data_IF_091208040460
#
_entry.id   IF_091208040460
#
_cell.length_a   1.000
_cell.length_b   1.000
_cell.length_c   1.000
_cell.angle_alpha   90.00
_cell.angle_beta   90.00
_cell.angle_gamma   90.00
#
_symmetry.space_group_name_H-M   'P 1'
#
loop_
_entity.id
_entity.type
_entity.pdbx_description
1 polymer ?
#
# COMPACT_ATOMS: atom_id res chain seq x y z
N UNK A 1 -56.53 -4.88 -14.39
CA UNK A 1 -54.79 -4.81 -14.72
C UNK A 1 -54.84 -6.70 -15.31
N UNK A 2 -54.61 -6.92 -15.99
CA UNK A 2 -53.82 -8.17 -16.77
C UNK A 2 -53.18 -8.68 -15.55
N UNK A 3 -53.10 -10.21 -15.60
CA UNK A 3 -52.06 -10.60 -14.54
C UNK A 3 -50.37 -10.55 -15.12
N UNK A 4 -50.40 -10.64 -16.46
CA UNK A 4 -48.99 -10.10 -16.70
C UNK A 4 -48.59 -8.76 -16.88
N UNK A 5 -49.27 -7.70 -16.62
CA UNK A 5 -48.96 -6.62 -16.65
C UNK A 5 -48.79 -6.16 -15.15
N UNK A 6 -48.90 -6.82 -14.07
CA UNK A 6 -48.82 -7.17 -12.64
C UNK A 6 -47.19 -8.26 -12.38
N UNK A 7 -47.28 -8.41 -12.95
CA UNK A 7 -45.93 -9.63 -13.22
C UNK A 7 -44.83 -8.90 -13.69
N UNK A 8 -44.80 -8.27 -14.89
CA UNK A 8 -43.97 -7.47 -15.36
C UNK A 8 -43.48 -6.45 -14.69
N UNK A 9 -44.44 -5.62 -13.82
CA UNK A 9 -44.12 -4.56 -13.32
C UNK A 9 -42.61 -5.19 -11.89
N UNK A 10 -43.49 -5.67 -11.22
CA UNK A 10 -42.88 -6.59 -10.15
C UNK A 10 -41.33 -7.37 -10.58
N UNK A 11 -41.37 -7.73 -11.95
CA UNK A 11 -39.72 -8.24 -12.26
C UNK A 11 -38.88 -7.14 -12.74
N UNK A 12 -39.46 -6.03 -13.38
CA UNK A 12 -38.51 -4.75 -13.51
C UNK A 12 -38.21 -4.28 -11.92
N UNK A 13 -38.91 -3.79 -10.80
CA UNK A 13 -38.62 -3.36 -9.80
C UNK A 13 -37.63 -4.09 -8.99
N UNK A 14 -37.81 -5.37 -8.90
CA UNK A 14 -37.12 -6.70 -8.57
C UNK A 14 -35.53 -6.38 -9.50
N UNK A 15 -35.68 -6.11 -10.56
CA UNK A 15 -34.67 -5.88 -11.15
C UNK A 15 -33.57 -4.64 -10.98
N UNK A 16 -34.49 -3.65 -11.22
CA UNK A 16 -33.67 -2.30 -10.76
C UNK A 16 -33.11 -2.67 -9.14
N UNK A 17 -33.79 -3.16 -8.12
CA UNK A 17 -33.10 -3.30 -6.58
C UNK A 17 -32.26 -3.83 -6.87
N UNK A 18 -31.91 -5.11 -7.62
CA UNK A 18 -30.96 -5.64 -7.42
C UNK A 18 -29.64 -4.82 -8.41
N UNK A 19 -29.62 -4.36 -9.24
CA UNK A 19 -29.20 -3.07 -10.02
C UNK A 19 -28.65 -2.08 -9.43
N UNK A 20 -29.59 -1.56 -8.62
CA UNK A 20 -29.16 -0.21 -7.50
C UNK A 20 -27.89 -0.99 -6.38
N UNK A 21 -28.67 -2.16 -5.99
CA UNK A 21 -27.63 -2.84 -4.68
C UNK A 21 -25.96 -3.76 -5.31
N UNK A 22 -26.22 -3.89 -6.63
CA UNK A 22 -24.69 -4.09 -7.17
C UNK A 22 -24.05 -2.86 -7.48
N UNK A 23 -24.74 -1.69 -7.93
CA UNK A 23 -24.26 -0.32 -8.04
C UNK A 23 -23.53 0.21 -6.82
N UNK A 24 -24.08 0.16 -5.99
CA UNK A 24 -24.05 0.42 -4.69
C UNK A 24 -22.70 -0.17 -4.21
N UNK A 25 -22.65 -1.77 -4.60
CA UNK A 25 -21.21 -2.54 -3.84
C UNK A 25 -20.32 -2.07 -4.58
N UNK A 26 -20.59 -2.02 -5.76
CA UNK A 26 -19.06 -1.58 -6.28
C UNK A 26 -18.54 0.06 -6.05
N UNK A 27 -19.56 1.22 -6.00
CA UNK A 27 -19.58 2.09 -5.79
C UNK A 27 -18.91 2.10 -4.27
N UNK A 28 -19.20 1.26 -3.51
CA UNK A 28 -18.18 1.46 -2.07
C UNK A 28 -17.37 0.08 -1.47
N UNK A 29 -17.42 -0.84 -2.63
CA UNK A 29 -16.24 -1.89 -2.49
C UNK A 29 -14.84 -1.36 -2.97
N UNK A 30 -14.20 -0.20 -1.69
CA UNK A 30 -12.99 -0.02 -1.72
C UNK A 30 -12.28 -0.80 -2.12
N UNK A 31 -11.27 -1.33 -2.75
CA UNK A 31 -10.02 -2.09 -2.78
C UNK A 31 -9.18 -2.57 -1.88
N UNK A 32 -9.40 -3.49 -1.00
CA UNK A 32 -8.74 -3.34 0.04
C UNK A 32 -7.14 -3.46 0.19
N UNK A 33 -6.20 -2.38 0.50
CA UNK A 33 -4.72 -2.56 0.39
C UNK A 33 -4.16 -3.62 0.62
N UNK A 34 -3.64 -4.55 -0.57
CA UNK A 34 -3.02 -5.69 -0.43
C UNK A 34 -1.27 -5.30 0.13
N UNK A 35 -1.13 -5.78 1.09
CA UNK A 35 0.71 -5.97 1.42
C UNK A 35 1.06 -7.06 0.68
N UNK A 36 2.30 -6.49 0.17
CA UNK A 36 2.61 -7.39 -1.05
C UNK A 36 3.82 -8.40 -0.21
N UNK A 37 3.51 -9.94 -0.35
CA UNK A 37 4.08 -10.82 0.44
C UNK A 37 5.50 -10.95 -0.31
N UNK A 38 6.05 -10.21 -1.23
CA UNK A 38 7.51 -10.87 -2.19
C UNK A 38 8.32 -9.71 -2.02
N UNK A 39 7.82 -8.69 -1.68
CA UNK A 39 8.33 -7.11 -1.47
C UNK A 39 8.79 -7.45 0.45
N UNK A 40 7.74 -8.06 1.28
CA UNK A 40 8.39 -8.06 2.56
C UNK A 40 9.41 -9.18 2.87
N UNK A 41 9.46 -10.34 2.33
CA UNK A 41 10.60 -11.51 2.24
C UNK A 41 11.47 -10.86 1.89
N UNK A 42 11.71 -10.03 0.49
CA UNK A 42 12.86 -8.93 0.40
C UNK A 42 13.29 -8.25 0.62
N UNK A 43 12.80 -7.32 2.14
CA UNK A 43 13.21 -6.32 3.07
C UNK A 43 13.84 -6.81 4.38
N UNK A 44 15.01 -6.07 4.39
CA UNK A 44 15.55 -6.25 5.72
C UNK A 44 14.88 -5.71 7.38
N UNK A 45 14.95 -4.45 6.74
CA UNK A 45 13.98 -3.59 7.88
C UNK A 45 12.08 -3.19 7.65
N UNK A 46 11.38 -2.69 8.86
CA UNK A 46 10.02 -2.39 8.21
C UNK A 46 9.87 -1.65 9.25
N UNK A 47 9.82 -0.26 8.87
CA UNK A 47 9.66 0.79 10.37
C UNK A 47 8.06 1.88 9.86
N UNK A 48 7.51 1.78 11.26
CA UNK A 48 6.86 2.93 10.90
C UNK A 48 7.15 4.09 10.95
N UNK A 49 7.13 4.98 9.80
CA UNK A 49 7.68 6.14 9.58
C UNK A 49 6.91 7.54 9.30
N UNK A 50 7.08 8.98 9.83
CA UNK A 50 6.26 9.65 9.30
C UNK A 50 6.88 10.17 8.12
N UNK A 51 6.22 10.64 7.29
CA UNK A 51 6.72 10.90 6.03
C UNK A 51 6.30 12.22 5.47
N UNK A 52 6.59 13.19 5.43
CA UNK A 52 6.47 14.47 4.82
C UNK A 52 6.48 14.94 3.42
N UNK A 53 5.45 15.20 3.12
CA UNK A 53 5.54 15.92 1.92
C UNK A 53 6.49 17.14 1.69
N UNK A 54 7.04 17.67 0.36
CA UNK A 54 8.09 18.68 0.58
C UNK A 54 6.92 19.88 -0.52
N UNK A 55 6.28 21.00 0.01
CA UNK A 55 5.28 21.69 -0.34
C UNK A 55 5.74 22.80 -1.58
N UNK A 56 7.11 22.42 -2.38
CA UNK A 56 7.50 22.84 -3.39
C UNK A 56 7.46 22.24 -4.83
N UNK A 57 7.85 20.68 -4.01
CA UNK A 57 7.86 19.72 -5.20
C UNK A 57 6.50 18.63 -5.25
N UNK A 58 5.68 18.46 -4.30
CA UNK A 58 4.66 17.71 -3.77
C UNK A 58 5.04 16.09 -3.77
N UNK A 59 6.24 16.33 -3.68
CA UNK A 59 7.24 14.83 -3.45
C UNK A 59 7.17 14.67 -2.00
N UNK A 60 7.55 13.41 -1.31
CA UNK A 60 8.00 12.48 -0.31
C UNK A 60 9.42 13.35 -0.03
N UNK A 61 9.44 13.59 0.93
CA UNK A 61 11.09 14.65 1.53
C UNK A 61 11.59 12.71 1.76
N UNK A 62 13.08 13.03 1.35
CA UNK A 62 14.31 11.60 1.21
C UNK A 62 14.29 11.59 3.09
N UNK A 63 14.45 12.74 4.20
CA UNK A 63 14.35 12.60 5.34
C UNK A 63 13.06 12.23 5.87
N UNK A 64 12.74 11.05 6.74
CA UNK A 64 11.67 10.22 7.48
C UNK A 64 11.84 10.42 8.58
N UNK A 65 11.29 10.23 9.19
CA UNK A 65 10.98 10.36 10.97
C UNK A 65 10.51 8.88 11.50
N UNK A 66 11.65 7.51 11.74
CA UNK A 66 11.24 6.74 11.97
C UNK A 66 10.22 7.25 13.50
N UNK A 67 9.17 6.35 13.83
CA UNK A 67 8.20 6.35 14.43
C UNK A 67 9.15 4.91 15.16
N UNK A 68 8.85 4.06 14.85
CA UNK A 68 8.92 2.42 15.53
C UNK A 68 9.60 1.57 14.24
N UNK A 69 10.62 0.99 15.06
CA UNK A 69 10.85 -0.63 13.93
C UNK A 69 10.15 -1.39 14.63
N UNK A 70 9.81 -1.99 13.84
CA UNK A 70 8.29 -2.80 14.23
C UNK A 70 8.63 -4.64 14.03
N UNK A 71 10.04 -4.60 13.38
CA UNK A 71 10.98 -6.05 13.29
C UNK A 71 12.71 -5.48 13.41
N UNK A 72 13.08 -5.02 14.48
CA UNK A 72 14.45 -4.96 14.75
C UNK A 72 15.12 -6.18 14.48
N UNK A 73 16.04 -6.41 13.69
CA UNK A 73 17.35 -7.56 13.61
C UNK A 73 18.82 -6.53 13.93
N UNK A 74 18.75 -7.14 15.54
CA UNK A 74 20.28 -5.86 16.24
C UNK A 74 19.38 -4.28 16.67
N UNK A 75 20.01 -3.63 16.65
CA UNK A 75 19.52 -2.34 16.85
C UNK A 75 18.59 -1.81 16.25
N UNK A 76 17.73 -1.69 16.96
CA UNK A 76 16.32 -0.84 16.95
C UNK A 76 16.71 0.50 15.71
N UNK A 77 15.84 0.81 14.31
CA UNK A 77 16.12 2.06 13.71
C UNK A 77 15.50 2.86 14.20
N UNK A 78 16.12 4.02 14.84
CA UNK A 78 15.41 5.24 15.47
C UNK A 78 15.57 6.64 14.64
N UNK A 79 14.95 7.70 15.06
CA UNK A 79 15.73 9.46 14.96
C UNK A 79 14.80 9.34 13.52
N UNK A 80 15.72 9.35 12.67
CA UNK A 80 15.55 10.55 11.28
C UNK A 80 16.85 9.68 10.22
N UNK A 81 16.11 8.88 9.10
CA UNK A 81 17.11 8.05 8.15
C UNK A 81 16.33 8.46 6.61
N UNK A 82 17.64 8.13 6.01
CA UNK A 82 17.36 8.65 4.91
C UNK A 82 17.18 7.56 3.55
N UNK A 83 15.91 7.85 3.24
CA UNK A 83 15.50 6.76 2.35
C UNK A 83 15.12 7.52 0.99
N UNK A 84 16.61 7.61 -0.18
CA UNK A 84 16.88 7.59 -1.26
C UNK A 84 15.82 7.23 -2.46
N UNK A 85 15.05 6.23 -2.59
CA UNK A 85 14.34 6.29 -3.49
C UNK A 85 13.03 6.34 -3.37
N UNK A 86 12.66 7.22 -2.25
CA UNK A 86 11.03 7.30 -1.60
C UNK A 86 10.13 8.24 -2.80
N UNK A 87 11.03 9.02 -3.53
CA UNK A 87 10.26 9.81 -4.69
C UNK A 87 9.79 9.12 -5.31
N UNK A 88 10.57 7.38 -6.28
CA UNK A 88 9.66 6.54 -6.60
C UNK A 88 9.20 5.96 -6.08
N UNK A 89 8.36 5.88 -4.86
CA UNK A 89 7.70 5.37 -4.29
C UNK A 89 6.35 5.10 -4.31
N UNK A 90 5.52 3.88 -4.85
CA UNK A 90 3.84 4.15 -4.18
C UNK A 90 3.29 3.76 -3.39
N UNK A 91 2.33 4.39 -3.02
CA UNK A 91 1.39 4.02 -2.02
C UNK A 91 0.47 3.03 -1.93
N UNK A 92 0.26 2.01 -1.43
CA UNK A 92 -0.72 0.93 -1.79
C UNK A 92 -2.41 1.61 -1.90
N UNK A 93 -2.84 1.16 -2.31
CA UNK A 93 -4.23 1.69 -2.87
C UNK A 93 -4.28 3.06 -3.61
N UNK A 94 -3.04 3.54 -3.79
CA UNK A 94 -3.32 5.22 -4.35
C UNK A 94 -2.01 5.00 -5.40
N UNK A 95 -1.82 5.92 -6.44
CA UNK A 95 -1.04 6.23 -7.25
C UNK A 95 0.58 6.37 -6.55
N UNK A 96 0.50 7.91 -5.90
CA UNK A 96 2.12 8.21 -4.84
C UNK A 96 1.61 8.90 -4.11
N UNK A 97 2.56 9.09 -2.63
CA UNK A 97 2.66 10.12 -2.06
C UNK A 97 2.03 10.85 -2.05
N UNK A 98 0.58 11.19 -1.20
CA UNK A 98 -0.37 12.46 -1.39
C UNK A 98 -0.12 12.94 -0.45
N UNK A 99 -0.33 12.67 1.04
CA UNK A 99 -0.39 13.60 1.83
C UNK A 99 0.76 13.00 3.34
N UNK A 100 0.76 14.23 4.42
CA UNK A 100 1.81 13.94 5.11
C UNK A 100 1.34 12.89 5.73
N UNK A 101 2.01 11.69 6.66
CA UNK A 101 1.48 10.81 7.45
C UNK A 101 2.12 9.30 7.77
N UNK A 102 1.71 8.42 8.67
CA UNK A 102 2.27 7.29 9.23
C UNK A 102 2.46 6.06 7.82
N UNK A 103 3.40 6.18 7.52
CA UNK A 103 3.54 4.65 6.66
C UNK A 103 4.38 3.71 7.14
N UNK A 104 4.21 2.56 6.64
CA UNK A 104 5.13 1.05 7.06
C UNK A 104 5.73 1.09 5.81
N UNK A 105 6.90 1.12 5.95
CA UNK A 105 8.21 1.18 4.95
C UNK A 105 9.20 -0.39 5.15
N UNK A 106 8.29 -0.88 4.24
CA UNK A 106 9.74 -2.08 4.12
C UNK A 106 11.39 -1.71 3.37
N UNK A 107 12.08 -1.65 3.99
CA UNK A 107 13.57 -1.33 3.63
C UNK A 107 14.81 -2.49 3.07
N UNK A 108 15.36 -1.80 2.62
CA UNK A 108 16.72 -2.40 2.24
C UNK A 108 17.92 -1.40 2.54
N UNK A 109 18.87 -1.98 3.23
CA UNK A 109 20.00 -1.30 3.80
C UNK A 109 20.50 -1.01 2.83
N UNK A 110 20.99 0.48 2.11
CA UNK A 110 22.53 0.32 1.15
C UNK A 110 23.70 0.90 1.73
N UNK A 111 23.51 1.61 3.06
CA UNK A 111 24.85 2.18 3.29
C UNK A 111 24.49 2.75 5.02
N UNK A 112 25.46 3.03 5.52
CA UNK A 112 25.23 3.75 7.13
C UNK A 112 23.91 5.12 7.15
N UNK A 113 23.26 4.51 7.76
CA UNK A 113 21.88 4.99 7.85
C UNK A 113 21.29 5.69 6.23
N UNK A 114 21.55 4.90 5.73
CA UNK A 114 21.07 5.28 4.21
C UNK A 114 20.14 4.16 3.53
N UNK A 115 18.83 4.20 3.33
CA UNK A 115 17.93 2.86 3.28
C UNK A 115 17.54 3.10 1.31
N UNK A 116 16.91 1.67 0.92
CA UNK A 116 16.06 2.06 0.43
C UNK A 116 14.90 1.33 -0.27
N UNK A 117 13.17 1.96 0.02
CA UNK A 117 11.88 1.39 -0.32
C UNK A 117 12.72 0.48 -1.17
N UNK A 118 12.00 -1.33 -0.53
CA UNK A 118 12.38 -2.47 -0.98
C UNK A 118 11.55 -2.30 -2.63
N UNK A 119 11.76 -2.95 -3.37
CA UNK A 119 11.39 -3.36 -5.07
C UNK A 119 10.57 -4.80 -4.91
N UNK A 120 9.81 -4.92 -5.27
CA UNK A 120 8.85 -6.61 -4.98
C UNK A 120 10.17 -7.18 -6.02
N UNK A 121 10.58 -8.78 -5.68
CA UNK A 121 11.34 -8.98 -6.33
C UNK A 121 10.36 -9.71 -7.47
N UNK A 122 11.14 -9.98 -8.87
CA UNK A 122 10.36 -10.07 -9.93
C UNK A 122 10.17 -11.64 -9.88
N UNK A 123 9.22 -12.61 -10.71
CA UNK A 123 8.99 -13.81 -10.24
C UNK A 123 10.08 -14.18 -11.82
N UNK A 124 10.72 -15.49 -11.56
CA UNK A 124 11.16 -16.02 -12.31
C UNK A 124 10.61 -16.41 -13.98
N UNK A 125 11.73 -15.93 -14.89
CA UNK A 125 11.48 -16.01 -16.04
C UNK A 125 10.26 -14.40 -16.90
N UNK A 126 10.49 -13.90 -15.90
CA UNK A 126 9.96 -12.50 -16.44
C UNK A 126 11.37 -11.65 -17.02
N UNK A 127 11.76 -11.86 -18.28
CA UNK A 127 12.71 -10.80 -19.24
C UNK A 127 12.59 -9.51 -18.27
N UNK A 128 13.61 -8.48 -18.65
CA UNK A 128 14.01 -6.97 -17.87
C UNK A 128 13.42 -5.95 -18.47
N UNK A 129 11.83 -5.85 -18.35
CA UNK A 129 10.98 -4.74 -19.27
C UNK A 129 11.11 -3.93 -17.74
N UNK A 130 12.33 -3.07 -18.17
CA UNK A 130 12.51 -1.74 -17.76
C UNK A 130 12.74 -1.63 -16.00
N UNK A 131 13.95 -1.97 -15.13
CA UNK A 131 14.17 -1.92 -13.93
C UNK A 131 13.41 -0.60 -13.54
N UNK A 132 13.88 0.32 -14.00
CA UNK A 132 13.15 1.98 -13.88
C UNK A 132 12.08 1.91 -13.72
N UNK A 133 11.05 0.69 -14.53
CA UNK A 133 9.67 0.98 -14.32
C UNK A 133 8.40 -0.01 -12.80
N UNK A 134 9.24 -0.57 -11.75
CA UNK A 134 9.30 -0.87 -11.09
C UNK A 134 9.20 -0.03 -9.86
N UNK A 135 8.32 0.17 -9.62
CA UNK A 135 8.35 0.89 -8.42
C UNK A 135 8.11 0.54 -7.17
N UNK A 136 8.48 0.83 -5.61
CA UNK A 136 8.56 0.17 -4.43
C UNK A 136 7.50 0.50 -4.07
N UNK A 137 6.93 -0.32 -3.40
CA UNK A 137 5.58 0.16 -2.61
C UNK A 137 5.72 0.73 -0.80
N UNK A 138 5.30 1.49 -0.75
CA UNK A 138 5.03 1.91 0.86
C UNK A 138 3.40 1.90 0.93
N UNK A 139 3.04 1.63 2.14
CA UNK A 139 1.65 1.13 2.40
C UNK A 139 1.27 2.52 3.81
N UNK A 140 0.15 3.07 3.60
CA UNK A 140 -0.44 3.90 4.57
C UNK A 140 -0.55 2.68 6.03
N UNK A 141 -0.38 3.44 6.91
CA UNK A 141 -0.66 2.63 7.95
C UNK A 141 -2.06 2.11 8.86
N UNK A 142 -2.63 3.04 8.69
CA UNK A 142 -3.88 3.10 9.56
C UNK A 142 -4.83 2.82 7.80
N UNK A 143 -4.48 2.50 6.83
CA UNK A 143 -5.29 1.78 6.26
C UNK A 143 -6.24 0.39 6.36
N UNK A 144 -7.40 0.25 5.93
CA UNK A 144 -8.25 -1.37 6.45
C UNK A 144 -7.28 -2.06 5.92
N UNK A 145 -6.94 -3.13 6.67
CA UNK A 145 -5.83 -4.39 6.85
C UNK A 145 -4.67 -4.39 6.44
N UNK A 146 -4.13 -2.98 6.77
CA UNK A 146 -2.60 -3.16 6.23
C UNK A 146 -2.05 -4.06 7.66
N UNK A 147 -2.08 -3.45 8.57
CA UNK A 147 -1.53 -3.99 10.14
C UNK A 147 -1.70 -5.65 10.11
N UNK A 148 -3.19 -6.21 10.06
CA UNK A 148 -2.95 -7.05 10.27
C UNK A 148 -2.28 -8.25 8.97
N UNK A 149 -2.14 -7.92 7.56
CA UNK A 149 -1.56 -8.52 6.92
C UNK A 149 -0.08 -8.52 7.15
N UNK A 150 0.49 -7.21 7.61
CA UNK A 150 2.16 -7.01 7.91
C UNK A 150 2.04 -8.19 9.17
N UNK A 151 1.55 -7.96 9.98
CA UNK A 151 1.79 -9.25 10.94
C UNK A 151 1.44 -10.78 10.86
N UNK A 152 0.69 -10.91 9.85
CA UNK A 152 0.53 -12.48 9.13
C UNK A 152 1.48 -12.56 8.43
N UNK A 153 2.43 -11.76 7.72
CA UNK A 153 3.22 -11.70 6.74
C UNK A 153 4.74 -11.94 7.07
N UNK A 154 5.06 -11.22 8.08
CA UNK A 154 6.16 -10.69 8.86
C UNK A 154 5.64 -11.40 10.83
N UNK A 155 6.28 -12.41 11.01
CA UNK A 155 5.68 -13.08 12.43
C UNK A 155 6.75 -12.20 13.39
N UNK A 156 6.43 -11.97 14.57
CA UNK A 156 7.34 -11.76 15.90
C UNK A 156 8.27 -12.51 15.60
N UNK A 157 9.71 -12.52 15.63
CA UNK A 157 10.76 -12.93 16.31
C UNK A 157 11.06 -13.30 17.36
#
# INVERSE_FOLDING_TARGET
>A
MSRRRVFLIVAVVVFAGWLSWLGYLAAYKTNPVVVSRSQMMASTHFVLAEVKIDSETGKPARDVRVIEDLRPVGVALSGTIKVENIKLGRVGGAKDFREPGLYLLPLTAVGKDVYNLTVQPRSPGQEAINYDSVRPWAYVWDAPGVKEQFESLVPKR
#
